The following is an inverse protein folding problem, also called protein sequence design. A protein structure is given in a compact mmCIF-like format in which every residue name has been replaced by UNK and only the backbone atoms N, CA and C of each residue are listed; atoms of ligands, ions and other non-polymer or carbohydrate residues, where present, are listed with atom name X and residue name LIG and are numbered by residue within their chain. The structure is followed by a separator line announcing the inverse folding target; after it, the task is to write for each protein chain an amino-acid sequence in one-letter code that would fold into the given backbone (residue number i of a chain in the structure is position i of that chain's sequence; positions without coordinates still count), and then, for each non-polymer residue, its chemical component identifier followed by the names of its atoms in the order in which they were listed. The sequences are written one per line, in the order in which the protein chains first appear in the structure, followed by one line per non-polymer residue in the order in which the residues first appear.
data_IF_708487593435
#
_entry.id   IF_708487593435
#
_cell.length_a   1.000
_cell.length_b   1.000
_cell.length_c   1.000
_cell.angle_alpha   90.00
_cell.angle_beta   90.00
_cell.angle_gamma   90.00
#
_symmetry.space_group_name_H-M   'P 1'
#
loop_
_entity.id
_entity.type
_entity.pdbx_description
1 polymer ?
#
# COMPACT_ATOMS: atom_id res chain seq x y z
N UNK A 1 -3.81 42.90 -15.12
CA UNK A 1 -4.78 41.70 -15.55
C UNK A 1 -3.90 40.38 -14.62
N UNK A 2 -4.56 39.13 -14.13
CA UNK A 2 -4.63 38.53 -12.86
C UNK A 2 -4.13 37.55 -13.68
N UNK A 3 -3.38 36.61 -14.03
CA UNK A 3 -2.62 35.34 -14.72
C UNK A 3 -3.16 34.11 -13.36
N UNK A 4 -4.24 33.95 -12.87
CA UNK A 4 -4.10 32.11 -12.20
C UNK A 4 -4.03 31.02 -13.23
N UNK A 5 -2.72 30.35 -12.32
CA UNK A 5 -2.68 29.09 -13.16
C UNK A 5 -2.82 27.70 -12.67
N UNK A 6 -3.61 27.42 -13.00
CA UNK A 6 -4.53 26.00 -12.12
C UNK A 6 -3.27 24.94 -12.39
N UNK A 7 -2.94 24.20 -11.56
CA UNK A 7 -1.98 22.66 -12.08
C UNK A 7 -2.86 21.72 -10.87
N UNK A 8 -3.27 20.77 -11.83
CA UNK A 8 -4.06 19.47 -11.41
C UNK A 8 -2.84 18.36 -10.72
N UNK A 9 -3.70 18.47 -9.62
CA UNK A 9 -2.56 17.37 -8.67
C UNK A 9 -2.75 15.46 -9.55
N UNK A 10 -2.04 15.12 -10.01
CA UNK A 10 -1.88 13.82 -10.59
C UNK A 10 -2.25 12.40 -9.48
N UNK A 11 -3.56 11.78 -9.33
CA UNK A 11 -3.81 10.93 -8.24
C UNK A 11 -2.72 9.63 -8.44
N UNK A 12 -2.00 8.82 -7.61
CA UNK A 12 -1.03 8.10 -7.91
C UNK A 12 -1.77 6.68 -6.71
N UNK A 13 -2.71 7.26 -5.74
CA UNK A 13 -3.78 6.09 -4.93
C UNK A 13 -4.79 6.21 -4.69
N UNK A 14 -5.60 5.29 -4.21
CA UNK A 14 -7.21 5.75 -3.40
C UNK A 14 -6.51 5.43 -1.57
N UNK A 15 -6.79 6.58 -0.48
CA UNK A 15 -6.90 6.07 0.65
C UNK A 15 -8.26 6.38 1.17
N UNK A 16 -8.46 5.31 2.04
CA UNK A 16 -9.74 5.23 2.65
C UNK A 16 -9.92 5.00 3.94
N UNK A 17 -10.14 6.10 4.56
CA UNK A 17 -10.17 6.11 6.23
C UNK A 17 -11.54 6.15 6.60
N UNK A 18 -12.20 6.04 7.45
CA UNK A 18 -13.56 5.79 8.02
C UNK A 18 -14.38 4.96 6.84
N UNK A 19 -15.17 5.97 6.44
CA UNK A 19 -16.25 5.60 5.79
C UNK A 19 -16.03 6.30 4.41
N UNK A 20 -14.82 7.07 4.50
CA UNK A 20 -14.31 8.05 3.34
C UNK A 20 -13.25 7.34 2.43
N UNK A 21 -13.44 7.94 1.04
CA UNK A 21 -11.93 8.03 0.29
C UNK A 21 -11.82 8.83 -0.32
N UNK A 22 -10.39 8.85 -0.64
CA UNK A 22 -9.25 10.20 -0.89
C UNK A 22 -8.80 9.66 -2.37
N UNK A 23 -8.25 10.76 -3.14
CA UNK A 23 -7.48 10.62 -3.89
C UNK A 23 -5.76 11.45 -3.01
N UNK A 24 -4.92 10.70 -3.15
CA UNK A 24 -3.62 11.06 -2.73
C UNK A 24 -2.49 11.21 -4.10
N UNK A 25 -1.87 12.34 -4.06
CA UNK A 25 -0.76 12.31 -4.64
C UNK A 25 0.63 11.96 -4.41
N UNK A 26 1.77 11.84 -5.44
CA UNK A 26 2.79 11.84 -5.15
C UNK A 26 3.38 12.21 -3.68
N UNK A 27 3.21 13.39 -3.06
CA UNK A 27 3.70 14.15 -1.76
C UNK A 27 2.52 13.63 -0.62
N UNK A 28 1.60 12.14 -0.78
CA UNK A 28 0.87 12.04 0.16
C UNK A 28 -0.27 13.01 0.87
N UNK A 29 -0.39 14.30 -0.19
CA UNK A 29 -1.69 14.90 0.04
C UNK A 29 -2.85 14.23 -0.27
N UNK A 30 -3.75 14.30 0.78
CA UNK A 30 -5.46 13.98 -0.06
C UNK A 30 -5.92 15.22 -0.27
N UNK A 31 -6.25 15.21 -1.55
CA UNK A 31 -6.61 16.37 -2.32
C UNK A 31 -7.74 16.83 -2.58
N UNK A 32 -8.54 15.56 -2.91
CA UNK A 32 -9.89 15.35 -3.39
C UNK A 32 -10.80 13.81 -2.71
N UNK A 33 -11.52 14.43 -2.25
CA UNK A 33 -12.86 13.01 -1.66
C UNK A 33 -13.54 12.43 -2.56
N UNK A 34 -13.57 11.27 -2.75
CA UNK A 34 -14.33 10.30 -3.94
C UNK A 34 -15.33 9.72 -3.31
N UNK A 35 -16.38 9.44 -4.10
CA UNK A 35 -17.59 8.26 -4.05
C UNK A 35 -16.73 7.17 -4.06
N UNK A 36 -16.88 5.93 -3.60
CA UNK A 36 -16.67 4.61 -3.57
C UNK A 36 -16.86 4.01 -4.66
N UNK A 37 -17.83 4.54 -5.43
CA UNK A 37 -18.23 3.68 -6.73
C UNK A 37 -17.64 4.83 -8.16
N UNK A 38 -16.28 6.02 -7.76
CA UNK A 38 -16.10 6.16 -8.67
C UNK A 38 -15.43 5.63 -9.48
N UNK A 39 -14.84 5.94 -11.22
CA UNK A 39 -14.10 4.76 -11.89
C UNK A 39 -13.17 4.89 -11.50
N UNK A 40 -12.49 5.72 -10.96
CA UNK A 40 -11.12 6.47 -10.72
C UNK A 40 -10.17 4.69 -9.50
N UNK A 41 -11.35 4.13 -8.81
CA UNK A 41 -11.43 3.57 -7.74
C UNK A 41 -10.88 1.74 -8.28
N UNK A 42 -11.32 1.67 -9.48
CA UNK A 42 -11.19 0.60 -10.31
C UNK A 42 -9.96 0.59 -10.97
N UNK A 43 -9.32 1.43 -11.09
CA UNK A 43 -7.91 1.89 -11.75
C UNK A 43 -6.68 2.05 -10.98
N UNK A 44 -6.90 2.42 -9.74
CA UNK A 44 -5.79 2.64 -8.61
C UNK A 44 -6.14 2.17 -7.92
N UNK A 45 -4.67 1.69 -6.91
CA UNK A 45 -4.71 0.89 -5.85
C UNK A 45 -5.36 1.51 -5.00
N UNK A 46 -5.96 0.40 -3.79
CA UNK A 46 -6.87 1.35 -2.13
C UNK A 46 -6.00 0.77 -1.27
N UNK A 47 -5.07 1.96 -0.23
CA UNK A 47 -4.80 1.91 0.70
C UNK A 47 -6.20 2.10 1.86
N UNK A 48 -6.24 1.19 2.85
CA UNK A 48 -7.38 1.21 3.91
C UNK A 48 -6.18 1.48 5.28
N UNK A 49 -6.53 2.90 6.28
CA UNK A 49 -6.39 3.10 7.27
C UNK A 49 -7.15 2.62 8.27
N UNK A 50 -6.77 1.35 8.96
CA UNK A 50 -7.43 0.47 9.91
C UNK A 50 -7.46 1.01 11.06
N UNK A 51 -6.73 2.68 11.52
CA UNK A 51 -6.87 2.83 12.82
C UNK A 51 -7.67 4.44 12.13
N UNK A 52 -8.36 4.64 11.31
CA UNK A 52 -9.31 5.62 11.07
C UNK A 52 -9.19 7.47 11.46
N UNK A 53 -7.87 7.26 11.01
CA UNK A 53 -7.29 8.74 11.88
C UNK A 53 -7.74 9.86 10.71
N UNK A 54 -8.59 10.31 11.59
CA UNK A 54 -9.10 12.17 10.51
C UNK A 54 -8.46 12.26 9.05
N UNK A 55 -8.57 12.53 8.20
CA UNK A 55 -7.81 13.04 6.79
C UNK A 55 -7.98 14.70 7.09
N UNK A 56 -6.62 15.21 7.42
CA UNK A 56 -6.75 16.90 7.29
C UNK A 56 -6.06 17.28 6.09
N UNK A 57 -6.99 17.82 5.17
CA UNK A 57 -6.33 18.39 3.87
C UNK A 57 -5.27 19.03 3.11
N UNK A 58 -4.79 20.06 4.73
CA UNK A 58 -3.59 21.07 5.05
C UNK A 58 -2.18 20.18 5.04
N UNK A 59 -2.27 18.96 5.72
CA UNK A 59 -1.08 18.12 5.65
C UNK A 59 -1.15 16.96 5.02
N UNK A 60 0.06 15.97 4.62
CA UNK A 60 0.15 14.96 4.12
C UNK A 60 -0.15 14.00 5.10
N UNK A 61 -1.20 13.26 4.46
CA UNK A 61 -1.83 12.00 5.16
C UNK A 61 -0.66 10.85 5.48
N UNK A 62 0.17 11.14 4.69
CA UNK A 62 1.71 9.78 4.87
C UNK A 62 2.74 10.36 4.05
N UNK A 63 4.02 9.79 4.14
CA UNK A 63 4.94 10.96 3.49
C UNK A 63 4.84 10.06 1.86
N UNK A 64 6.03 11.16 1.46
CA UNK A 64 6.13 10.63 -0.17
C UNK A 64 7.15 9.12 -0.17
N UNK A 65 7.56 8.99 1.26
CA UNK A 65 8.27 7.02 0.72
C UNK A 65 7.73 6.24 1.50
N UNK A 66 6.25 6.68 2.02
CA UNK A 66 5.53 5.22 2.12
C UNK A 66 4.66 5.35 0.40
N UNK A 67 4.16 6.35 -0.24
CA UNK A 67 3.62 6.64 -1.46
C UNK A 67 4.88 5.57 -2.64
N UNK A 68 5.99 5.70 -2.45
CA UNK A 68 7.00 5.39 -3.33
C UNK A 68 7.04 3.80 -2.90
N UNK A 69 7.12 3.29 -1.96
CA UNK A 69 7.04 1.87 -1.10
C UNK A 69 5.96 1.10 -1.64
N UNK A 70 5.00 1.67 -1.95
CA UNK A 70 3.25 1.34 -2.21
C UNK A 70 3.50 0.83 -3.61
N UNK A 71 3.72 2.36 -4.24
CA UNK A 71 3.66 2.02 -5.73
C UNK A 71 4.87 0.92 -6.22
N UNK A 72 6.43 0.64 -5.92
CA UNK A 72 6.88 0.07 -6.25
C UNK A 72 6.60 -1.56 -5.64
N UNK A 73 5.86 -1.88 -4.48
CA UNK A 73 5.37 -3.17 -3.99
C UNK A 73 4.20 -3.55 -4.87
N UNK A 74 3.19 -2.42 -5.41
CA UNK A 74 2.44 -3.19 -6.84
C UNK A 74 2.59 -3.25 -7.92
N UNK A 75 3.66 -2.61 -8.21
CA UNK A 75 4.44 -2.69 -9.42
C UNK A 75 5.72 -4.29 -9.21
N UNK A 76 6.37 -4.64 -8.17
CA UNK A 76 7.10 -5.42 -8.27
C UNK A 76 7.11 -6.94 -7.83
N UNK A 77 5.58 -6.87 -6.72
CA UNK A 77 5.22 -7.98 -6.41
C UNK A 77 4.42 -9.22 -7.22
N UNK A 78 3.96 -9.04 -8.46
CA UNK A 78 3.67 -9.69 -9.59
C UNK A 78 4.80 -10.22 -10.31
N UNK A 79 5.90 -9.64 -10.67
CA UNK A 79 7.01 -10.23 -11.09
C UNK A 79 8.27 -10.90 -10.23
N UNK A 80 8.09 -10.63 -9.09
CA UNK A 80 9.17 -11.67 -8.24
C UNK A 80 8.48 -12.62 -7.74
N UNK A 81 7.18 -12.50 -7.57
CA UNK A 81 6.59 -14.19 -6.70
C UNK A 81 5.23 -14.70 -7.38
N UNK A 82 4.84 -13.77 -8.67
CA UNK A 82 3.39 -14.27 -9.25
C UNK A 82 2.26 -13.80 -8.16
N UNK A 83 2.25 -13.22 -6.91
CA UNK A 83 1.06 -12.66 -6.51
C UNK A 83 0.56 -11.39 -6.94
N UNK A 84 -0.65 -11.15 -6.85
CA UNK A 84 -1.51 -9.99 -7.42
C UNK A 84 -1.90 -9.17 -5.77
N UNK A 85 -1.22 -8.08 -5.92
CA UNK A 85 -2.12 -7.08 -4.53
C UNK A 85 -3.76 -6.90 -4.91
N UNK A 86 -4.70 -7.51 -3.75
CA UNK A 86 -6.15 -6.84 -4.38
C UNK A 86 -6.24 -5.80 -3.02
N UNK A 87 -5.25 -5.49 -1.99
CA UNK A 87 -5.72 -5.08 -0.82
C UNK A 87 -4.53 -4.47 -0.05
N UNK A 88 -4.35 -2.89 0.23
CA UNK A 88 -3.41 -3.04 1.24
C UNK A 88 -4.23 -2.45 2.44
N UNK A 89 -3.74 -2.83 3.53
CA UNK A 89 -4.07 -2.19 4.22
C UNK A 89 -2.67 -1.60 5.88
N UNK A 90 -3.28 -0.24 5.97
CA UNK A 90 -2.17 0.08 7.24
C UNK A 90 -3.14 -0.32 8.65
N UNK A 91 -1.98 -0.10 9.93
CA UNK A 91 -3.17 -0.20 11.01
C UNK A 91 -2.58 1.24 11.81
N UNK A 92 -2.12 0.70 13.17
CA UNK A 92 -1.32 2.07 13.63
C UNK A 92 -0.44 2.93 13.50
N UNK A 93 0.31 2.38 12.46
CA UNK A 93 1.51 3.37 11.74
C UNK A 93 1.52 3.34 10.66
N UNK A 94 2.22 3.88 9.63
CA UNK A 94 2.68 3.36 8.31
C UNK A 94 4.16 3.01 7.76
N UNK A 95 4.96 2.74 9.55
CA UNK A 95 5.79 1.81 8.50
C UNK A 95 5.97 0.21 8.83
N UNK A 96 4.49 -0.02 8.57
CA UNK A 96 4.20 -1.44 8.36
C UNK A 96 2.89 -1.25 7.63
N UNK A 97 2.93 -2.67 6.15
CA UNK A 97 1.67 -2.70 6.17
C UNK A 97 0.74 -4.02 5.92
N UNK A 98 -0.43 -4.59 5.59
CA UNK A 98 -0.43 -5.98 5.02
C UNK A 98 -1.05 -5.87 3.71
N UNK A 99 -0.73 -6.64 3.42
CA UNK A 99 -1.03 -6.69 1.56
C UNK A 99 -1.52 -8.41 1.84
N UNK A 100 -3.39 -7.89 1.44
CA UNK A 100 -4.24 -8.75 0.93
C UNK A 100 -3.91 -9.13 -0.74
N UNK A 101 -3.08 -10.35 -1.14
CA UNK A 101 -2.89 -11.22 -2.67
C UNK A 101 -4.29 -11.64 -2.84
N UNK A 102 -4.49 -11.37 -4.25
CA UNK A 102 -5.73 -12.57 -5.32
C UNK A 102 -4.93 -13.90 -4.99
N UNK A 103 -5.38 -14.91 -4.16
CA UNK A 103 -5.58 -15.97 -3.96
C UNK A 103 -4.32 -16.79 -3.40
N UNK A 104 -3.59 -15.96 -3.32
CA UNK A 104 -2.67 -15.80 -1.79
C UNK A 104 -2.57 -15.95 -0.87
N UNK A 105 -1.42 -15.98 0.42
CA UNK A 105 -1.49 -15.67 1.54
C UNK A 105 -1.32 -13.96 1.87
N UNK A 106 -1.78 -13.61 3.03
CA UNK A 106 -1.81 -12.47 3.55
C UNK A 106 0.17 -12.18 3.05
N UNK A 107 0.39 -11.15 3.31
CA UNK A 107 1.65 -10.66 3.17
C UNK A 107 1.83 -9.20 4.32
N UNK A 108 2.74 -8.75 5.47
CA UNK A 108 3.06 -8.14 5.92
C UNK A 108 4.83 -7.56 5.67
N UNK A 109 4.87 -6.14 5.42
CA UNK A 109 5.93 -5.78 5.47
C UNK A 109 6.38 -4.51 6.29
N UNK A 110 7.33 -4.43 6.38
CA UNK A 110 7.73 -3.13 6.84
C UNK A 110 8.09 -2.05 6.08
N UNK A 111 7.61 -0.87 6.40
CA UNK A 111 7.91 -0.04 4.86
C UNK A 111 9.21 1.16 5.24
N UNK A 112 9.97 0.89 6.15
CA UNK A 112 10.99 1.93 7.01
C UNK A 112 12.51 0.72 5.96
N UNK A 113 11.94 -0.45 5.44
CA UNK A 113 13.38 -0.84 5.06
C UNK A 113 12.95 -1.05 3.10
N UNK A 114 14.09 -1.46 2.71
CA UNK A 114 13.92 -1.57 1.27
C UNK A 114 12.71 -2.41 0.85
N UNK A 115 12.07 -2.76 0.04
CA UNK A 115 11.29 -3.57 -0.76
C UNK A 115 11.55 -4.68 -1.38
N UNK A 116 12.91 -3.98 -2.39
CA UNK A 116 13.29 -5.41 -2.67
C UNK A 116 13.95 -6.68 -1.93
N UNK A 117 14.71 -6.04 -0.56
CA UNK A 117 15.27 -7.20 0.30
C UNK A 117 14.53 -7.97 0.80
N UNK A 118 13.07 -7.31 1.13
CA UNK A 118 11.89 -8.16 1.58
C UNK A 118 11.17 -8.91 0.44
N UNK A 119 11.01 -8.92 -0.78
CA UNK A 119 10.66 -9.60 -1.63
C UNK A 119 11.88 -10.91 -2.21
N UNK A 120 12.82 -10.58 -2.05
CA UNK A 120 14.00 -11.95 -2.13
C UNK A 120 13.77 -12.68 -0.99
N UNK A 121 13.32 -12.07 -0.20
CA UNK A 121 13.16 -12.77 1.32
C UNK A 121 12.02 -13.92 1.39
N UNK A 122 11.04 -13.17 0.56
CA UNK A 122 9.55 -14.07 0.52
C UNK A 122 9.67 -14.66 -0.40
N UNK A 123 10.26 -14.98 -1.82
CA UNK A 123 10.56 -15.31 -2.97
C UNK A 123 11.12 -16.71 -2.11
N UNK A 124 12.30 -16.68 -1.71
CA UNK A 124 12.23 -17.67 -0.63
C UNK A 124 11.81 -18.71 0.09
N UNK A 125 11.51 -17.72 0.91
CA UNK A 125 9.96 -18.85 1.57
C UNK A 125 9.20 -19.33 0.93
N UNK A 126 8.46 -18.77 -0.10
CA UNK A 126 7.53 -19.12 -0.94
C UNK A 126 7.67 -20.24 -2.01
N UNK A 127 9.48 -20.65 -1.95
CA UNK A 127 9.79 -21.31 -2.77
C UNK A 127 10.09 -22.79 -1.55
N UNK A 128 10.37 -22.57 -0.46
CA UNK A 128 10.65 -23.53 0.14
C UNK A 128 9.66 -24.21 1.09
N UNK A 129 8.76 -23.61 1.56
CA UNK A 129 7.80 -23.69 2.16
C UNK A 129 6.41 -23.40 1.84
N UNK A 130 6.13 -22.97 0.37
CA UNK A 130 4.71 -22.91 0.18
C UNK A 130 3.54 -23.68 0.99
N UNK A 131 3.75 -25.03 0.91
CA UNK A 131 3.09 -26.16 1.16
C UNK A 131 2.11 -25.70 2.70
N UNK A 132 3.22 -24.58 3.60
CA UNK A 132 3.08 -25.12 4.86
C UNK A 132 2.43 -23.61 5.27
N UNK A 133 2.29 -22.50 4.00
CA UNK A 133 2.04 -21.49 4.50
C UNK A 133 0.82 -21.48 3.88
N UNK A 134 -0.65 -21.62 4.96
CA UNK A 134 -2.15 -21.30 5.12
C UNK A 134 -2.78 -19.99 5.36
N UNK A 135 -2.17 -19.01 5.46
CA UNK A 135 -2.20 -17.64 6.19
C UNK A 135 -1.95 -16.69 5.68
N UNK A 136 -0.65 -16.68 6.32
CA UNK A 136 0.42 -15.58 6.08
C UNK A 136 1.67 -15.63 6.30
N UNK A 137 2.69 -14.57 5.52
CA UNK A 137 4.24 -14.69 5.64
C UNK A 137 4.26 -12.87 6.37
N UNK A 138 4.99 -13.16 7.22
CA UNK A 138 4.99 -11.75 7.76
C UNK A 138 7.32 -11.71 7.63
N UNK A 139 6.87 -10.48 7.26
CA UNK A 139 8.69 -9.92 7.03
C UNK A 139 9.35 -8.82 7.74
N UNK A 140 8.57 -8.32 8.55
CA UNK A 140 8.66 -7.54 9.11
C UNK A 140 9.64 -7.13 10.26
N UNK A 141 10.09 -8.52 10.41
CA UNK A 141 11.08 -8.56 11.66
C UNK A 141 12.42 -9.49 10.70
N UNK A 142 13.60 -7.96 10.88
CA UNK A 142 14.56 -8.31 9.86
C UNK A 142 15.24 -9.46 10.58
N UNK A 143 15.76 -10.69 9.74
CA UNK A 143 16.43 -11.85 9.68
C UNK A 143 15.45 -12.96 10.43
N UNK A 144 13.92 -12.80 10.20
CA UNK A 144 13.20 -13.63 10.96
C UNK A 144 12.02 -13.53 9.79
N UNK A 145 11.25 -14.55 9.87
CA UNK A 145 10.04 -14.77 8.81
C UNK A 145 8.94 -15.67 9.52
N UNK A 146 7.63 -15.14 9.87
CA UNK A 146 7.04 -16.04 10.18
C UNK A 146 5.92 -16.00 9.37
N UNK A 147 5.28 -16.75 9.35
CA UNK A 147 4.58 -17.91 8.16
C UNK A 147 3.35 -18.51 9.31
N UNK A 148 1.98 -18.63 8.82
CA UNK A 148 1.22 -19.93 9.09
C UNK A 148 0.56 -20.68 7.86
#
# INVERSE_FOLDING_TARGET
IVKIKVVERDPVLVWQSQDKMYLLDSEGYAYKEIASDAPVVQSLKKVIDGSNVPVNKDQPVVSSEFIDFVRELISSLPGAVNLKVKDITIHHTTFQLEVVTEGGPLLKFATDRALASQLDVLKLVLNEKKEQIKEYVDLRVEGYVYYK
#
